data_IF_691211857581
#
_entry.id   IF_691211857581
#
_cell.length_a   1.000
_cell.length_b   1.000
_cell.length_c   1.000
_cell.angle_alpha   90.00
_cell.angle_beta   90.00
_cell.angle_gamma   90.00
#
_symmetry.space_group_name_H-M   'P 1'
#
loop_
_entity.id
_entity.type
_entity.pdbx_description
1 polymer ?
#
# COMPACT_ATOMS: atom_id res chain seq x y z
N UNK A 1 -26.53 11.30 -4.05
CA UNK A 1 -26.45 9.83 -3.97
C UNK A 1 -24.96 9.68 -3.76
N UNK A 2 -24.49 9.07 -2.98
CA UNK A 2 -23.17 9.30 -2.94
C UNK A 2 -22.40 7.50 -3.33
N UNK A 3 -22.44 7.12 -4.29
CA UNK A 3 -21.69 5.78 -4.57
C UNK A 3 -20.99 5.29 -3.35
N UNK A 4 -21.41 4.36 -2.75
CA UNK A 4 -20.64 3.61 -1.78
C UNK A 4 -19.43 2.86 -2.11
N UNK A 5 -18.01 3.77 -2.56
CA UNK A 5 -17.45 3.28 -2.67
C UNK A 5 -16.31 2.81 -1.78
N UNK A 6 -16.62 0.83 -0.35
CA UNK A 6 -16.41 0.36 0.04
C UNK A 6 -15.01 -0.03 -0.29
N UNK A 7 -14.83 -0.41 -1.78
CA UNK A 7 -13.62 -1.39 -2.25
C UNK A 7 -12.24 -0.14 -2.57
N UNK A 8 -12.48 1.33 -2.18
CA UNK A 8 -11.59 1.71 -2.71
C UNK A 8 -11.04 3.16 -2.00
N UNK A 9 -9.94 3.59 -1.50
CA UNK A 9 -9.05 4.09 -0.99
C UNK A 9 -8.32 5.51 -1.44
N UNK A 10 -8.43 6.69 -1.31
CA UNK A 10 -7.66 7.67 -2.18
C UNK A 10 -6.56 7.71 -1.70
N UNK A 11 -5.67 8.10 -2.52
CA UNK A 11 -4.04 8.06 -2.57
C UNK A 11 -3.87 8.79 -1.26
N UNK A 12 -4.25 9.95 -0.93
CA UNK A 12 -4.26 10.90 0.27
C UNK A 12 -4.88 9.91 2.06
N UNK A 13 -5.79 9.48 1.70
CA UNK A 13 -6.38 8.58 3.09
C UNK A 13 -5.67 7.21 3.03
N UNK A 14 -5.03 7.02 1.96
CA UNK A 14 -4.18 5.70 2.11
C UNK A 14 -2.78 6.15 3.14
N UNK A 15 -2.15 7.59 2.35
CA UNK A 15 -1.00 7.71 3.07
C UNK A 15 -1.13 8.12 4.91
N UNK A 16 -1.83 8.70 5.07
CA UNK A 16 -2.54 9.15 6.35
C UNK A 16 -3.30 8.17 7.46
N UNK A 17 -3.87 7.13 6.78
CA UNK A 17 -4.41 5.76 7.30
C UNK A 17 -2.68 4.72 7.37
N UNK A 18 -2.16 4.48 6.56
CA UNK A 18 -1.07 3.88 6.71
C UNK A 18 -0.31 4.41 7.66
N UNK A 19 -0.19 5.81 8.10
CA UNK A 19 0.89 6.83 8.30
C UNK A 19 2.15 6.86 7.90
N UNK A 20 2.44 6.50 6.27
CA UNK A 20 3.38 5.95 5.27
C UNK A 20 3.37 7.41 4.50
N UNK A 21 4.35 8.08 4.22
CA UNK A 21 4.86 8.87 2.90
C UNK A 21 4.94 8.73 1.22
N UNK A 22 4.68 9.55 0.66
CA UNK A 22 4.55 8.85 -0.75
C UNK A 22 6.13 8.09 -1.66
N UNK A 23 6.89 8.53 -1.14
CA UNK A 23 8.10 8.19 -1.17
C UNK A 23 8.19 6.23 -0.91
N UNK A 24 7.65 5.77 0.41
CA UNK A 24 7.77 4.77 0.70
C UNK A 24 6.79 3.99 -0.19
N UNK A 25 5.32 4.48 -0.26
CA UNK A 25 4.31 4.34 -1.04
C UNK A 25 5.11 4.25 -2.63
N UNK A 26 5.43 4.55 -3.49
CA UNK A 26 5.90 5.00 -4.61
C UNK A 26 7.19 3.56 -4.59
N UNK A 27 8.02 3.59 -3.95
CA UNK A 27 9.09 2.71 -3.57
C UNK A 27 7.96 1.17 -3.23
N UNK A 28 7.27 0.87 -2.63
CA UNK A 28 6.92 -0.15 -2.20
C UNK A 28 5.60 -1.03 -3.25
N UNK A 29 5.23 -0.02 -4.16
CA UNK A 29 4.13 0.30 -5.34
C UNK A 29 5.45 -0.69 -6.51
N UNK A 30 6.65 -0.07 -6.93
CA UNK A 30 7.58 -0.39 -7.85
C UNK A 30 8.65 -1.70 -7.54
N UNK A 31 8.34 -2.00 -6.48
CA UNK A 31 9.06 -3.02 -5.13
C UNK A 31 7.73 -4.36 -5.69
N UNK A 32 6.67 -4.32 -6.13
CA UNK A 32 5.30 -4.90 -5.94
C UNK A 32 4.73 -5.30 -4.85
N UNK A 33 5.12 -4.95 -3.49
CA UNK A 33 4.30 -4.86 -2.26
C UNK A 33 3.35 -4.67 -2.03
N UNK A 34 2.74 -3.26 -3.18
CA UNK A 34 1.62 -3.16 -3.07
C UNK A 34 1.08 -2.78 -4.64
N UNK A 35 -0.14 -2.68 -4.57
CA UNK A 35 -1.09 -3.15 -5.96
C UNK A 35 -0.32 -1.16 -6.40
N UNK A 36 -0.60 -1.08 -8.08
CA UNK A 36 -0.39 -0.21 -8.74
C UNK A 36 -1.99 1.08 -8.99
N UNK A 37 -1.60 2.17 -8.80
CA UNK A 37 -3.03 2.87 -8.42
C UNK A 37 -3.52 2.78 -9.69
N UNK A 38 -5.22 3.10 -9.79
CA UNK A 38 -5.53 3.45 -10.71
C UNK A 38 -6.46 5.02 -10.50
N UNK A 39 -6.80 5.35 -11.56
CA UNK A 39 -7.12 6.65 -11.95
C UNK A 39 -8.27 6.58 -12.12
N UNK A 40 -9.28 8.34 -11.85
CA UNK A 40 -10.53 7.91 -12.19
C UNK A 40 -10.38 9.82 -12.49
N UNK A 41 -10.65 10.79 -13.89
CA UNK A 41 -11.10 12.05 -14.17
C UNK A 41 -11.99 11.81 -12.95
N UNK A 42 -12.29 13.55 -12.32
CA UNK A 42 -12.80 13.79 -11.27
C UNK A 42 -13.92 14.32 -11.87
N UNK A 43 -15.48 13.76 -11.69
CA UNK A 43 -16.37 14.39 -12.09
C UNK A 43 -17.10 15.85 -12.15
N UNK A 44 -16.81 16.69 -12.99
CA UNK A 44 -17.06 18.42 -12.80
C UNK A 44 -16.06 18.87 -12.60
N UNK A 45 -14.65 18.49 -12.44
CA UNK A 45 -13.59 19.54 -12.14
C UNK A 45 -12.30 18.76 -13.45
N UNK A 46 -11.19 19.80 -12.99
CA UNK A 46 -9.89 19.27 -14.15
C UNK A 46 -9.04 18.87 -12.85
N UNK A 47 -8.94 17.51 -12.80
CA UNK A 47 -8.71 16.82 -12.46
C UNK A 47 -7.94 14.86 -12.20
N UNK A 48 -7.23 14.21 -12.26
CA UNK A 48 -7.05 12.73 -12.04
C UNK A 48 -6.87 12.74 -10.81
N UNK A 49 -8.17 11.83 -10.27
CA UNK A 49 -7.92 11.30 -8.57
C UNK A 49 -7.20 9.45 -8.71
N UNK A 50 -6.60 9.46 -8.16
CA UNK A 50 -5.60 8.45 -7.94
C UNK A 50 -5.87 7.57 -6.66
N UNK A 51 -6.19 6.37 -6.52
CA UNK A 51 -6.82 5.21 -5.83
C UNK A 51 -6.05 3.49 -5.46
N UNK A 52 -6.60 3.19 -4.58
CA UNK A 52 -6.13 1.81 -4.46
C UNK A 52 -7.28 1.21 -3.66
N UNK A 53 -7.37 -0.02 -4.16
CA UNK A 53 -7.83 -1.36 -3.40
C UNK A 53 -7.77 -1.23 -1.98
N UNK A 54 -8.84 -1.23 -1.29
CA UNK A 54 -9.15 -1.25 0.18
C UNK A 54 -7.96 -2.19 0.61
N UNK A 55 -7.56 -3.00 0.16
CA UNK A 55 -6.54 -4.20 0.92
C UNK A 55 -5.15 -3.39 0.80
N UNK A 56 -4.64 -2.71 0.05
CA UNK A 56 -3.47 -1.77 0.08
C UNK A 56 -3.35 -1.00 1.32
N UNK A 57 -4.72 -0.67 1.83
CA UNK A 57 -4.39 0.13 3.56
C UNK A 57 -3.83 -1.38 4.30
N UNK A 58 -4.45 -2.34 4.16
CA UNK A 58 -4.42 -3.30 5.33
C UNK A 58 -2.87 -3.65 5.48
N UNK A 59 -2.17 -4.09 3.53
CA UNK A 59 -0.94 -4.29 3.53
C UNK A 59 -0.29 -3.12 3.70
N UNK A 60 -0.23 -2.25 3.82
CA UNK A 60 0.32 -0.93 3.93
C UNK A 60 0.76 -1.36 5.67
N UNK A 61 0.06 -1.09 6.14
CA UNK A 61 0.13 -1.08 7.06
C UNK A 61 0.87 -2.29 8.22
N UNK A 62 0.72 -3.46 7.78
CA UNK A 62 1.32 -4.73 7.81
C UNK A 62 2.98 -4.82 7.43
N UNK A 63 3.07 -4.12 6.32
CA UNK A 63 4.18 -3.70 5.72
C UNK A 63 5.14 -2.77 6.95
N UNK A 64 4.28 -1.35 7.27
CA UNK A 64 5.08 -0.25 7.89
C UNK A 64 5.29 -1.41 9.67
N UNK A 65 4.54 -2.17 9.98
CA UNK A 65 4.23 -3.53 11.24
C UNK A 65 6.02 -3.74 11.22
N UNK A 66 6.04 -4.90 9.97
CA UNK A 66 6.97 -5.63 9.85
C UNK A 66 8.42 -4.71 9.45
N UNK A 67 8.47 -3.80 9.07
CA UNK A 67 9.61 -2.55 9.34
C UNK A 67 9.75 -2.19 10.35
N UNK A 68 8.88 -1.90 11.32
CA UNK A 68 9.13 -1.58 13.09
C UNK A 68 9.72 -2.59 13.44
N UNK A 69 9.71 -4.00 13.20
CA UNK A 69 10.41 -4.64 14.27
C UNK A 69 11.41 -4.74 13.78
N UNK A 70 12.56 -3.88 12.73
CA UNK A 70 13.81 -4.51 12.20
C UNK A 70 13.63 -5.26 11.07
N UNK A 71 12.69 -5.85 10.06
CA UNK A 71 12.81 -6.74 9.38
C UNK A 71 13.11 -5.94 8.13
N UNK A 72 13.91 -6.41 7.09
CA UNK A 72 14.70 -6.06 6.27
C UNK A 72 13.50 -5.84 4.55
N UNK A 73 13.52 -5.00 4.34
CA UNK A 73 12.40 -5.24 3.50
C UNK A 73 12.47 -6.16 2.56
N UNK A 74 13.04 -6.80 2.18
CA UNK A 74 13.40 -8.09 1.06
C UNK A 74 12.95 -9.05 1.56
N UNK A 75 12.70 -9.21 2.96
CA UNK A 75 12.28 -10.64 3.89
C UNK A 75 10.46 -10.30 3.68
N UNK A 76 10.46 -8.72 4.02
CA UNK A 76 8.74 -8.40 4.13
C UNK A 76 8.14 -8.86 2.54
N UNK A 77 9.19 -8.60 1.67
CA UNK A 77 8.70 -9.28 -0.01
C UNK A 77 8.51 -10.88 0.66
N UNK A 78 9.14 -11.90 1.13
CA UNK A 78 8.89 -12.77 1.16
C UNK A 78 7.58 -13.44 1.96
N UNK A 79 7.87 -12.47 3.15
CA UNK A 79 6.86 -13.26 4.04
C UNK A 79 5.15 -12.49 3.52
N UNK A 80 5.15 -11.46 3.04
CA UNK A 80 3.59 -11.09 2.29
C UNK A 80 3.41 -12.03 1.25
N UNK A 81 4.16 -13.03 0.34
CA UNK A 81 3.86 -13.62 -0.11
C UNK A 81 3.64 -15.20 0.35
N UNK A 82 3.78 -15.66 0.87
CA UNK A 82 3.73 -16.79 2.03
C UNK A 82 5.13 -17.45 1.25
N UNK A 83 5.93 -17.22 1.03
CA UNK A 83 7.65 -17.43 0.92
C UNK A 83 7.95 -17.84 2.12
N UNK A 84 8.72 -19.35 2.25
CA UNK A 84 9.58 -19.84 3.74
C UNK A 84 10.29 -18.40 3.65
N UNK A 85 10.52 -17.60 5.35
CA UNK A 85 11.59 -17.14 5.26
C UNK A 85 12.45 -17.88 6.80
N UNK A 86 13.34 -18.25 6.08
CA UNK A 86 14.61 -18.81 7.32
C UNK A 86 14.64 -17.84 8.21
N UNK A 87 13.95 -18.38 9.14
CA UNK A 87 13.75 -17.42 10.83
C UNK A 87 15.55 -17.38 11.50
N UNK A 88 16.58 -18.22 11.25
CA UNK A 88 17.86 -18.41 11.38
C UNK A 88 18.66 -17.98 10.65
N UNK A 89 19.84 -17.44 10.56
CA UNK A 89 21.02 -17.71 10.15
C UNK A 89 21.98 -16.30 9.83
N UNK A 90 23.08 -16.14 10.52
CA UNK A 90 23.57 -16.03 11.89
C UNK A 90 23.66 -15.00 12.58
#
# INVERSE_FOLDING_TARGET
MSVETKDRIETKDLLRLAGINSYELHNWVNRGLLPRSRWSRAYGGDGLRYWYPVEALERAKDIKRLRSQGIPMQRVRKILRGEPVELWGP
#
